data_IF_454328841089
#
_entry.id   IF_454328841089
#
_cell.length_a   1.000
_cell.length_b   1.000
_cell.length_c   1.000
_cell.angle_alpha   90.00
_cell.angle_beta   90.00
_cell.angle_gamma   90.00
#
_symmetry.space_group_name_H-M   'P 1'
#
loop_
_entity.id
_entity.type
_entity.pdbx_description
1 polymer ?
#
# COMPACT_ATOMS: atom_id res chain seq x y z
N UNK A 1 5.56 1.80 -1.93
CA UNK A 1 5.91 2.06 -0.67
C UNK A 1 5.43 3.40 0.26
N UNK A 2 4.15 3.16 0.73
CA UNK A 2 3.71 4.85 1.54
C UNK A 2 3.27 4.55 3.17
N UNK A 3 3.46 6.37 3.37
CA UNK A 3 3.10 6.30 4.78
C UNK A 3 2.15 5.50 5.20
N UNK A 4 2.46 4.79 6.16
CA UNK A 4 1.51 4.09 7.10
C UNK A 4 1.37 4.22 8.87
N UNK A 5 0.32 3.92 9.30
CA UNK A 5 0.31 4.16 10.83
C UNK A 5 0.12 3.14 11.87
N UNK A 6 1.22 2.87 12.54
CA UNK A 6 1.20 1.75 13.64
C UNK A 6 1.18 2.22 14.65
N UNK A 7 0.77 1.32 15.72
CA UNK A 7 0.65 1.15 17.32
C UNK A 7 1.77 0.38 17.79
N UNK A 8 2.24 1.47 18.22
CA UNK A 8 3.60 0.99 18.96
C UNK A 8 3.34 1.04 20.56
N UNK A 9 3.56 -0.21 21.52
CA UNK A 9 2.70 -0.53 23.05
C UNK A 9 4.60 0.20 23.43
N UNK A 10 4.32 0.49 24.40
CA UNK A 10 5.43 1.78 25.56
C UNK A 10 5.66 0.50 26.00
N UNK A 11 5.99 -0.72 25.97
CA UNK A 11 6.43 -1.65 26.41
C UNK A 11 7.33 -2.80 25.46
N UNK A 12 6.61 -2.30 24.49
CA UNK A 12 7.50 -3.12 23.07
C UNK A 12 9.08 -2.70 23.11
N UNK A 13 9.82 -3.86 23.06
CA UNK A 13 11.06 -4.23 22.98
C UNK A 13 11.37 -3.97 20.89
N UNK A 14 12.64 -4.06 21.09
CA UNK A 14 12.93 -3.91 19.74
C UNK A 14 12.56 -4.92 18.75
N UNK A 15 12.64 -6.26 19.14
CA UNK A 15 12.21 -7.42 18.13
C UNK A 15 11.00 -7.00 17.79
N UNK A 16 9.99 -6.89 18.84
CA UNK A 16 8.79 -6.69 18.44
C UNK A 16 8.29 -5.30 17.47
N UNK A 17 8.88 -4.46 17.81
CA UNK A 17 8.85 -2.95 17.26
C UNK A 17 9.46 -3.66 15.62
N UNK A 18 10.32 -4.27 15.38
CA UNK A 18 10.69 -5.22 14.56
C UNK A 18 9.66 -5.84 13.78
N UNK A 19 9.27 -6.92 14.37
CA UNK A 19 7.63 -7.37 14.10
C UNK A 19 7.12 -6.77 13.45
N UNK A 20 6.66 -5.45 14.23
CA UNK A 20 5.16 -4.44 13.60
C UNK A 20 6.17 -4.06 12.19
N UNK A 21 7.45 -3.73 12.28
CA UNK A 21 7.46 -3.22 10.90
C UNK A 21 7.62 -3.85 9.83
N UNK A 22 8.21 -5.46 9.73
CA UNK A 22 8.02 -6.41 9.23
C UNK A 22 6.63 -6.93 8.92
N UNK A 23 6.08 -6.85 9.30
CA UNK A 23 4.09 -7.20 9.23
C UNK A 23 3.64 -5.78 7.92
N UNK A 24 3.78 -4.98 8.12
CA UNK A 24 3.49 -2.99 7.81
C UNK A 24 4.41 -3.12 6.60
N UNK A 25 5.78 -3.66 6.55
CA UNK A 25 6.73 -2.88 5.06
C UNK A 25 7.11 -4.80 4.98
N UNK A 26 6.88 -5.32 3.71
CA UNK A 26 7.01 -6.79 4.19
C UNK A 26 8.81 -6.67 3.42
N UNK A 27 9.13 -6.04 2.44
CA UNK A 27 10.17 -5.60 2.49
C UNK A 27 11.65 -5.25 3.72
N UNK A 28 10.74 -4.84 4.70
CA UNK A 28 12.10 -4.95 5.60
C UNK A 28 12.36 -6.11 6.26
N UNK A 29 12.01 -7.62 5.96
CA UNK A 29 12.28 -8.53 6.52
C UNK A 29 13.74 -8.53 5.43
N UNK A 30 14.14 -8.38 3.99
CA UNK A 30 15.26 -8.33 3.66
C UNK A 30 16.40 -7.39 4.22
N UNK A 31 16.08 -6.90 5.21
CA UNK A 31 17.16 -5.93 5.97
C UNK A 31 17.64 -6.69 7.00
N UNK A 32 17.05 -7.62 7.32
CA UNK A 32 17.79 -9.06 8.29
C UNK A 32 18.21 -7.85 10.15
N UNK A 33 17.45 -6.74 10.22
CA UNK A 33 17.59 -5.53 11.04
C UNK A 33 18.31 -4.15 10.77
N UNK A 34 19.04 -4.34 9.69
CA UNK A 34 19.58 -3.07 9.31
C UNK A 34 19.06 -1.83 8.92
N UNK A 35 18.42 -1.38 9.72
CA UNK A 35 17.44 -0.67 9.45
C UNK A 35 17.51 0.54 10.27
N UNK A 36 17.39 1.86 10.47
CA UNK A 36 17.53 3.26 11.52
C UNK A 36 16.21 3.99 11.56
N UNK A 37 15.84 4.77 12.53
CA UNK A 37 14.94 5.73 12.66
C UNK A 37 15.12 7.37 12.51
N UNK A 38 14.41 7.75 11.86
CA UNK A 38 14.35 9.45 11.71
C UNK A 38 12.99 10.08 12.03
N UNK A 39 13.74 11.36 12.29
CA UNK A 39 12.41 12.19 12.71
C UNK A 39 12.08 13.19 11.82
N UNK A 40 11.45 14.01 11.35
CA UNK A 40 11.36 15.74 10.78
C UNK A 40 11.23 16.44 11.91
N UNK A 41 12.36 17.50 12.18
CA UNK A 41 12.21 18.63 12.72
C UNK A 41 11.24 19.72 12.35
N UNK A 42 10.19 20.64 13.37
CA UNK A 42 9.29 21.21 13.09
C UNK A 42 10.28 22.76 12.16
N UNK A 43 9.15 23.18 11.66
CA UNK A 43 9.37 24.24 10.80
C UNK A 43 8.64 24.62 9.42
N UNK A 44 8.60 25.51 8.61
CA UNK A 44 8.06 26.12 7.61
C UNK A 44 9.12 25.73 6.30
N UNK A 45 9.19 24.67 6.04
CA UNK A 45 10.85 24.57 4.44
C UNK A 45 10.78 23.24 4.57
N UNK A 46 11.97 23.38 3.80
CA UNK A 46 12.74 22.03 4.23
C UNK A 46 13.13 21.32 5.31
N UNK A 47 12.59 19.98 5.77
CA UNK A 47 13.04 19.30 7.23
C UNK A 47 14.17 18.60 7.06
N UNK A 48 15.26 19.11 7.45
CA UNK A 48 16.41 18.54 7.98
C UNK A 48 15.57 16.96 8.67
N UNK A 49 15.97 15.86 8.27
CA UNK A 49 15.85 14.19 9.20
C UNK A 49 17.14 14.42 9.60
N UNK A 50 16.83 13.99 11.05
CA UNK A 50 17.70 13.75 12.53
C UNK A 50 17.34 12.37 12.72
N UNK A 51 18.69 11.73 13.00
CA UNK A 51 18.34 10.02 13.41
C UNK A 51 18.10 10.27 14.66
N UNK A 52 17.01 9.31 15.18
CA UNK A 52 16.83 8.69 16.47
C UNK A 52 17.21 7.88 16.49
N UNK A 53 18.19 8.07 17.80
CA UNK A 53 19.89 6.86 18.23
C UNK A 53 18.93 6.14 19.04
N UNK A 54 19.13 4.87 18.46
CA UNK A 54 18.65 3.55 19.51
C UNK A 54 19.70 3.73 21.19
N UNK A 55 18.93 3.13 21.86
CA UNK A 55 20.07 2.64 22.95
C UNK A 55 20.81 1.35 22.69
N UNK A 56 21.33 0.71 23.88
CA UNK A 56 22.19 -0.48 24.00
C UNK A 56 21.34 -2.01 23.31
N UNK A 57 19.84 -1.74 24.07
CA UNK A 57 18.97 -2.38 23.41
C UNK A 57 18.31 -2.48 22.13
N UNK A 58 18.57 -1.49 21.58
CA UNK A 58 18.05 -1.07 20.10
C UNK A 58 16.91 0.06 20.25
N UNK A 59 15.58 -0.25 19.23
CA UNK A 59 14.83 1.24 20.04
C UNK A 59 13.50 0.42 20.82
N UNK A 60 13.25 1.19 21.63
CA UNK A 60 12.04 0.59 22.32
C UNK A 60 10.91 1.69 22.11
N UNK A 61 9.99 0.93 22.51
CA UNK A 61 8.61 1.90 22.43
C UNK A 61 8.76 2.90 23.68
N UNK A 62 9.13 3.16 25.23
CA UNK A 62 9.14 4.19 26.03
C UNK A 62 10.22 5.14 25.21
N UNK A 63 11.75 4.35 24.38
CA UNK A 63 12.32 5.54 24.03
C UNK A 63 11.63 6.16 22.56
N UNK A 64 11.42 5.48 22.01
CA UNK A 64 10.83 6.27 20.62
C UNK A 64 9.60 6.92 21.10
N UNK A 65 8.79 6.93 21.97
CA UNK A 65 7.39 8.10 22.70
C UNK A 65 8.25 9.26 23.21
N UNK A 66 9.72 9.11 23.94
CA UNK A 66 10.53 10.33 24.57
C UNK A 66 10.83 10.94 23.27
N UNK A 67 10.98 10.58 22.21
CA UNK A 67 11.77 10.91 21.42
C UNK A 67 10.53 11.82 20.18
N UNK A 68 9.34 11.71 20.55
CA UNK A 68 8.70 12.45 19.44
C UNK A 68 6.77 12.81 19.69
N UNK A 69 7.14 12.49 21.47
CA UNK A 69 6.54 13.34 22.00
C UNK A 69 4.57 12.95 21.91
N UNK A 70 4.08 11.30 21.41
CA UNK A 70 3.08 10.71 21.19
C UNK A 70 2.60 10.15 19.74
N UNK A 71 2.01 11.64 19.08
CA UNK A 71 1.74 10.75 17.55
C UNK A 71 2.90 11.60 16.57
N UNK A 72 3.81 10.99 16.20
CA UNK A 72 5.25 11.35 15.15
C UNK A 72 4.71 10.33 13.99
N UNK A 73 5.39 11.50 12.78
CA UNK A 73 5.78 10.65 11.88
C UNK A 73 7.65 10.24 11.77
N UNK A 74 7.86 9.11 11.84
CA UNK A 74 9.25 8.77 11.45
C UNK A 74 9.28 8.05 10.13
N UNK A 75 10.67 8.25 9.62
CA UNK A 75 11.18 7.61 8.76
C UNK A 75 12.23 6.67 8.77
N UNK A 76 11.56 5.65 8.17
CA UNK A 76 12.39 4.42 8.61
C UNK A 76 13.32 4.13 6.81
N UNK A 77 14.88 4.25 7.70
CA UNK A 77 16.17 4.18 6.44
C UNK A 77 16.57 3.32 7.15
N UNK A 78 17.13 1.88 5.78
CA UNK A 78 17.78 0.99 5.75
C UNK A 78 18.90 1.69 5.54
N UNK A 79 19.58 0.64 6.27
CA UNK A 79 21.44 0.70 6.26
C UNK A 79 21.89 -0.01 5.26
N UNK A 80 21.91 0.31 3.81
CA UNK A 80 22.60 -0.23 2.76
C UNK A 80 23.64 0.66 1.91
N UNK A 81 24.29 -0.18 1.28
CA UNK A 81 25.48 0.65 0.72
C UNK A 81 25.11 0.90 -0.67
N UNK A 82 24.10 0.29 -1.23
CA UNK A 82 22.92 0.62 -2.42
C UNK A 82 21.88 0.34 -2.23
N UNK A 83 21.23 1.33 -2.65
CA UNK A 83 19.22 1.41 -2.63
C UNK A 83 18.88 1.39 -3.71
N UNK A 84 18.54 -0.36 -4.12
CA UNK A 84 17.39 -0.11 -5.37
C UNK A 84 16.38 0.58 -5.20
N UNK A 85 16.44 1.22 -6.41
CA UNK A 85 15.17 2.47 -7.09
C UNK A 85 14.41 2.39 -7.95
N UNK A 86 14.07 0.82 -8.49
CA UNK A 86 13.59 -0.25 -9.55
C UNK A 86 12.21 0.14 -8.76
N UNK A 87 11.33 0.30 -9.35
CA UNK A 87 9.70 0.52 -9.37
C UNK A 87 9.24 -1.00 -9.28
N UNK A 88 8.10 -1.07 -8.20
CA UNK A 88 8.13 -2.08 -7.56
C UNK A 88 6.55 -3.18 -8.57
N UNK A 89 6.91 -3.95 -8.76
CA UNK A 89 5.68 -4.64 -10.01
C UNK A 89 4.55 -4.51 -9.39
N UNK A 90 3.83 -4.78 -10.23
CA UNK A 90 2.27 -4.31 -9.88
C UNK A 90 1.45 -5.60 -9.02
N UNK A 91 2.75 -6.88 -9.02
CA UNK A 91 1.70 -7.95 -8.37
C UNK A 91 2.33 -8.13 -7.30
N UNK A 92 3.43 -7.24 -6.72
CA UNK A 92 3.70 -6.91 -5.04
C UNK A 92 2.51 -7.42 -4.05
N UNK A 93 3.29 -7.23 -3.24
CA UNK A 93 2.63 -7.78 -2.17
C UNK A 93 1.63 -6.68 -1.40
N UNK A 94 2.83 -5.15 -1.54
CA UNK A 94 2.62 -4.12 -1.10
C UNK A 94 1.07 -3.54 -1.57
N UNK A 95 0.75 -4.04 -2.63
CA UNK A 95 -0.43 -3.73 -3.80
C UNK A 95 -1.80 -4.25 -3.08
N UNK A 96 -1.91 -5.46 -2.20
CA UNK A 96 -2.75 -6.17 -2.00
C UNK A 96 -3.81 -5.27 -1.55
N UNK A 97 -3.31 -4.39 -0.43
CA UNK A 97 -3.95 -3.59 0.76
C UNK A 97 -4.85 -2.10 0.33
N UNK A 98 -4.26 -2.05 -1.51
CA UNK A 98 -4.44 -0.99 -1.80
C UNK A 98 -5.91 -0.84 -2.59
N UNK A 99 -6.93 0.15 -2.72
CA UNK A 99 -7.84 0.13 -3.44
C UNK A 99 -7.47 -0.29 -4.80
N UNK A 100 -7.91 -1.38 -5.55
CA UNK A 100 -8.22 -1.72 -6.73
C UNK A 100 -8.90 -1.39 -7.90
N UNK A 101 -8.72 -1.38 -9.24
CA UNK A 101 -9.39 -1.09 -10.08
C UNK A 101 -9.31 -1.80 -11.52
N UNK A 102 -10.61 -2.12 -12.53
CA UNK A 102 -9.96 -2.85 -13.43
C UNK A 102 -9.52 -1.77 -14.78
N UNK A 103 -8.83 -2.25 -15.34
CA UNK A 103 -8.41 -1.77 -16.23
C UNK A 103 -9.15 -2.17 -17.70
N UNK A 104 -9.59 -1.47 -18.51
CA UNK A 104 -10.98 -1.33 -19.49
C UNK A 104 -10.13 -2.32 -20.39
N UNK A 105 -8.79 -1.59 -20.69
CA UNK A 105 -8.03 -2.26 -22.05
C UNK A 105 -7.58 -3.68 -21.67
N UNK A 106 -7.44 -4.08 -20.62
CA UNK A 106 -7.41 -5.72 -20.35
C UNK A 106 -6.92 -6.06 -19.55
N UNK A 107 -8.66 -5.90 -18.91
CA UNK A 107 -9.58 -6.29 -17.93
C UNK A 107 -8.68 -6.62 -16.51
N UNK A 108 -7.03 -6.42 -16.40
CA UNK A 108 -6.49 -6.99 -15.14
C UNK A 108 -7.06 -5.45 -14.11
N UNK A 109 -7.16 -6.20 -12.83
CA UNK A 109 -6.82 -5.36 -11.72
C UNK A 109 -5.48 -4.60 -11.25
N UNK A 110 -5.80 -3.65 -11.67
CA UNK A 110 -4.92 -2.46 -11.10
C UNK A 110 -4.51 -1.90 -9.80
N UNK A 111 -4.22 -0.96 -8.84
CA UNK A 111 -4.05 -0.47 -7.95
C UNK A 111 -4.28 0.70 -8.67
N UNK A 112 -5.54 1.71 -8.09
CA UNK A 112 -6.44 2.40 -8.41
C UNK A 112 -5.07 4.08 -8.55
N UNK A 113 -4.48 3.94 -7.86
CA UNK A 113 -3.08 5.41 -8.03
C UNK A 113 -2.61 5.25 -9.09
N UNK A 114 -2.12 3.78 -9.89
CA UNK A 114 -1.28 3.51 -11.07
C UNK A 114 -2.28 3.28 -12.33
N UNK A 115 -3.67 3.15 -12.05
CA UNK A 115 -4.45 2.96 -13.19
C UNK A 115 -3.99 3.98 -14.73
N UNK A 116 -4.03 4.92 -14.26
CA UNK A 116 -3.68 5.83 -14.92
C UNK A 116 -2.22 5.73 -15.81
N UNK A 117 -1.33 5.71 -15.25
CA UNK A 117 0.13 5.21 -15.98
C UNK A 117 0.17 3.84 -16.40
N UNK A 118 -1.14 3.03 -15.85
CA UNK A 118 -0.86 1.62 -16.76
C UNK A 118 -1.72 1.75 -18.26
N UNK A 119 -2.72 2.62 -18.12
CA UNK A 119 -3.48 2.90 -18.94
C UNK A 119 -2.78 3.72 -20.74
N UNK A 120 -1.72 4.29 -19.99
CA UNK A 120 -0.79 4.88 -21.29
C UNK A 120 0.29 3.47 -21.99
N UNK A 121 0.38 2.57 -20.93
CA UNK A 121 1.10 1.88 -21.48
C UNK A 121 0.57 0.30 -22.04
N UNK A 122 -0.82 0.18 -21.69
CA UNK A 122 -1.38 -0.34 -22.10
C UNK A 122 -1.67 -1.11 -23.23
N UNK A 123 -0.76 -2.13 -23.56
CA UNK A 123 -1.51 -2.70 -24.81
C UNK A 123 -2.83 -4.17 -24.80
N UNK A 124 -4.12 -4.08 -25.88
CA UNK A 124 -4.80 -4.69 -25.43
C UNK A 124 -4.34 -5.98 -25.39
N UNK A 125 -4.67 -7.11 -24.80
CA UNK A 125 -4.07 -8.48 -25.12
C UNK A 125 -5.14 -9.25 -26.74
N UNK A 126 -4.50 -9.54 -27.60
CA UNK A 126 -5.02 -10.10 -28.85
C UNK A 126 -5.82 -11.01 -28.31
N UNK A 127 -7.18 -10.85 -28.76
CA UNK A 127 -8.14 -11.84 -28.20
C UNK A 127 -7.81 -13.15 -29.11
N UNK A 128 -7.43 -13.99 -28.26
CA UNK A 128 -7.68 -15.91 -28.74
C UNK A 128 -8.65 -16.25 -28.60
N UNK A 129 -9.49 -15.92 -29.73
CA UNK A 129 -10.76 -16.54 -30.36
C UNK A 129 -10.64 -17.89 -30.23
N UNK A 130 -10.88 -18.92 -29.04
CA UNK A 130 -11.12 -20.32 -28.85
C UNK A 130 -12.62 -20.21 -29.57
N UNK A 131 -12.77 -20.44 -30.50
CA UNK A 131 -14.39 -20.56 -30.99
C UNK A 131 -14.90 -22.14 -29.98
N UNK A 132 -15.69 -21.90 -29.38
CA UNK A 132 -16.74 -23.68 -28.87
C UNK A 132 -18.00 -23.11 -29.31
N UNK A 133 -17.84 -23.33 -30.30
CA UNK A 133 -19.80 -23.78 -30.78
C UNK A 133 -20.35 -25.12 -29.68
N UNK A 134 -21.10 -25.10 -28.82
CA UNK A 134 -21.59 -25.92 -28.76
C UNK A 134 -23.12 -25.11 -28.15
N UNK A 135 -24.07 -24.79 -29.27
CA UNK A 135 -25.93 -24.73 -28.43
C UNK A 135 -26.30 -25.72 -27.41
N UNK A 136 -26.51 -25.80 -26.61
CA UNK A 136 -27.82 -26.32 -25.99
C UNK A 136 -29.00 -25.94 -24.92
N UNK A 137 -29.96 -25.50 -25.14
CA UNK A 137 -31.05 -24.90 -24.10
C UNK A 137 -31.29 -25.86 -23.25
N UNK A 138 -31.37 -25.33 -21.97
CA UNK A 138 -32.79 -25.66 -21.25
C UNK A 138 -32.61 -25.24 -19.50
N UNK A 139 -33.55 -24.41 -19.62
CA UNK A 139 -34.74 -23.85 -18.78
C UNK A 139 -34.14 -24.18 -17.40
N UNK A 140 -35.18 -22.92 -16.68
CA UNK A 140 -35.80 -23.05 -14.83
C UNK A 140 -34.90 -22.60 -13.84
N UNK A 141 -35.21 -21.55 -13.22
CA UNK A 141 -35.66 -20.67 -12.37
C UNK A 141 -34.79 -21.33 -10.56
N UNK A 142 -34.40 -19.97 -10.15
CA UNK A 142 -34.40 -19.74 -8.81
C UNK A 142 -34.28 -18.61 -8.43
N UNK A 143 -34.92 -18.10 -7.02
CA UNK A 143 -34.29 -16.63 -6.70
C UNK A 143 -33.65 -17.32 -5.56
N UNK A 144 -32.30 -16.23 -5.34
CA UNK A 144 -32.13 -15.69 -4.18
C UNK A 144 -31.47 -14.63 -3.88
N UNK A 145 -31.89 -14.17 -3.39
CA UNK A 145 -31.23 -12.36 -2.39
C UNK A 145 -30.02 -12.24 -2.22
N UNK A 146 -29.39 -11.13 -3.02
CA UNK A 146 -27.87 -10.65 -2.14
C UNK A 146 -28.36 -9.40 -1.20
N UNK A 147 -27.86 -9.42 -0.09
CA UNK A 147 -27.97 -8.20 1.07
C UNK A 147 -27.74 -6.65 0.40
N UNK A 148 -28.45 -5.56 0.38
CA UNK A 148 -28.06 -4.49 0.00
C UNK A 148 -26.89 -3.76 1.06
N UNK A 149 -26.23 -3.28 0.49
CA UNK A 149 -25.26 -2.38 1.60
C UNK A 149 -25.82 -1.10 1.63
N UNK A 150 -26.70 -0.65 2.85
CA UNK A 150 -27.20 0.42 2.94
C UNK A 150 -26.76 1.37 2.87
N UNK A 151 -26.57 2.64 2.30
CA UNK A 151 -26.74 3.95 2.15
C UNK A 151 -25.51 4.63 2.67
N UNK A 152 -24.91 5.17 1.74
CA UNK A 152 -23.61 6.36 1.61
C UNK A 152 -24.44 7.46 1.05
N UNK A 153 -24.14 8.37 2.00
CA UNK A 153 -24.57 9.53 1.85
C UNK A 153 -24.17 10.70 0.27
N UNK A 154 -25.17 10.57 -0.40
CA UNK A 154 -25.21 11.36 -1.82
C UNK A 154 -24.03 12.70 -2.09
N UNK A 155 -22.66 12.16 -2.63
CA UNK A 155 -21.46 13.37 -2.75
C UNK A 155 -21.91 13.22 -3.75
N UNK A 156 -22.46 14.74 -4.23
CA UNK A 156 -22.77 14.79 -5.59
C UNK A 156 -21.69 15.64 -6.55
N UNK A 157 -20.82 14.23 -7.23
CA UNK A 157 -19.69 14.33 -8.09
C UNK A 157 -20.12 15.14 -9.32
N UNK A 158 -20.43 16.13 -9.84
CA UNK A 158 -20.41 16.85 -11.17
C UNK A 158 -18.96 16.21 -11.99
N UNK A 159 -19.18 15.14 -12.64
CA UNK A 159 -18.69 14.94 -13.65
C UNK A 159 -18.75 15.94 -14.73
N UNK A 160 -18.02 16.55 -15.20
CA UNK A 160 -18.19 16.80 -17.06
C UNK A 160 -16.76 15.47 -17.48
N UNK A 161 -17.77 14.70 -18.09
CA UNK A 161 -16.68 13.94 -19.14
C UNK A 161 -16.29 14.80 -20.18
N UNK A 162 -15.09 14.81 -20.17
CA UNK A 162 -13.95 14.94 -21.42
C UNK A 162 -14.43 13.54 -22.35
N UNK A 163 -15.05 13.59 -22.94
CA UNK A 163 -15.01 13.09 -24.25
C UNK A 163 -13.22 13.32 -25.14
N UNK A 164 -12.49 12.27 -25.43
CA UNK A 164 -11.00 12.44 -26.14
C UNK A 164 -11.37 13.43 -27.67
#
# INVERSE_FOLDING_TARGET
MGRRTIQVPEGACHKEITYLLCEVYFKMNELEGAWMLHKAMGGSGQRRLTLVSPDEMGYTGAGLFKSWGGKGCLYVMPIQHRLDMSPLPYTAREFEAMPNARCVSCSKHVPLQLLSLHVETCTKPEVDEIHSDNNDDVDEGDSTELPSCSQVPDVKVRTKLYKP
#
